data_IF_106620956208
#
_entry.id   IF_106620956208
#
_cell.length_a   1.000
_cell.length_b   1.000
_cell.length_c   1.000
_cell.angle_alpha   90.00
_cell.angle_beta   90.00
_cell.angle_gamma   90.00
#
_symmetry.space_group_name_H-M   'P 1'
#
loop_
_entity.id
_entity.type
_entity.pdbx_description
1 polymer ?
#
# COMPACT_ATOMS: atom_id res chain seq x y z
N UNK A 1 -53.69 -23.94 -11.89
CA UNK A 1 -53.00 -23.20 -12.93
C UNK A 1 -53.54 -21.63 -13.32
N UNK A 2 -54.76 -21.04 -13.00
CA UNK A 2 -54.44 -19.68 -13.47
C UNK A 2 -53.63 -18.72 -12.25
N UNK A 3 -53.07 -19.23 -11.27
CA UNK A 3 -52.59 -18.01 -10.68
C UNK A 3 -50.80 -18.18 -10.57
N UNK A 4 -50.93 -19.37 -11.38
CA UNK A 4 -48.73 -19.43 -11.48
C UNK A 4 -48.70 -18.28 -12.96
N UNK A 5 -49.74 -18.11 -13.51
CA UNK A 5 -49.38 -17.29 -14.79
C UNK A 5 -49.75 -15.90 -14.90
N UNK A 6 -50.45 -15.36 -13.39
CA UNK A 6 -50.11 -14.28 -12.91
C UNK A 6 -48.93 -13.85 -12.46
N UNK A 7 -48.51 -14.29 -11.74
CA UNK A 7 -46.75 -14.02 -10.92
C UNK A 7 -46.05 -14.33 -12.28
N UNK A 8 -45.62 -15.06 -13.23
CA UNK A 8 -44.78 -14.63 -14.29
C UNK A 8 -44.84 -13.84 -14.99
N UNK A 9 -45.89 -13.22 -15.00
CA UNK A 9 -45.91 -11.87 -15.73
C UNK A 9 -45.52 -11.13 -14.72
N UNK A 10 -46.16 -10.89 -13.43
CA UNK A 10 -45.51 -9.72 -12.56
C UNK A 10 -44.02 -9.81 -12.32
N UNK A 11 -42.97 -10.73 -12.35
CA UNK A 11 -41.87 -10.86 -12.68
C UNK A 11 -41.25 -10.46 -13.44
N UNK A 12 -41.45 -10.75 -14.76
CA UNK A 12 -40.99 -10.39 -16.05
C UNK A 12 -41.21 -8.64 -16.09
N UNK A 13 -42.19 -7.88 -15.72
CA UNK A 13 -42.46 -6.84 -15.48
C UNK A 13 -41.38 -6.01 -14.69
N UNK A 14 -41.29 -6.44 -13.19
CA UNK A 14 -40.42 -6.37 -12.54
C UNK A 14 -39.09 -6.53 -12.96
N UNK A 15 -38.70 -7.22 -12.96
CA UNK A 15 -36.93 -7.29 -13.89
C UNK A 15 -37.12 -6.47 -15.54
N UNK A 16 -38.09 -6.39 -16.57
CA UNK A 16 -37.67 -5.65 -17.23
C UNK A 16 -37.78 -3.95 -16.43
N UNK A 17 -38.44 -3.49 -15.52
CA UNK A 17 -38.50 -2.03 -15.15
C UNK A 17 -36.99 -2.27 -14.45
N UNK A 18 -36.09 -3.25 -13.93
CA UNK A 18 -34.59 -2.91 -13.38
C UNK A 18 -34.06 -3.01 -14.53
N UNK A 19 -33.83 -3.44 -15.55
CA UNK A 19 -32.60 -3.62 -16.50
C UNK A 19 -32.92 -2.29 -17.26
N UNK A 20 -34.33 -1.70 -17.23
CA UNK A 20 -34.79 0.10 -18.11
C UNK A 20 -34.06 1.14 -16.94
N UNK A 21 -33.98 0.69 -15.82
CA UNK A 21 -33.35 1.90 -14.77
C UNK A 21 -32.18 0.97 -14.65
N UNK A 22 -31.53 0.52 -14.51
CA UNK A 22 -30.13 0.43 -14.89
C UNK A 22 -29.75 0.79 -16.43
N UNK A 23 -29.91 0.79 -17.83
CA UNK A 23 -29.99 1.20 -18.72
C UNK A 23 -30.00 2.97 -18.58
N UNK A 24 -31.35 3.23 -17.87
CA UNK A 24 -31.42 5.03 -17.71
C UNK A 24 -30.08 5.45 -16.61
N UNK A 25 -29.65 4.53 -15.82
CA UNK A 25 -28.17 4.90 -14.58
C UNK A 25 -27.04 5.09 -15.34
N UNK A 26 -26.90 4.41 -16.58
CA UNK A 26 -26.24 3.34 -17.28
C UNK A 26 -25.69 4.69 -18.33
N UNK A 27 -26.39 5.29 -18.74
CA UNK A 27 -26.72 6.28 -19.92
C UNK A 27 -26.63 7.55 -19.27
N UNK A 28 -27.17 7.84 -17.85
CA UNK A 28 -26.66 9.42 -17.23
C UNK A 28 -25.47 9.30 -17.18
N UNK A 29 -24.97 8.33 -16.74
CA UNK A 29 -23.45 8.01 -16.33
C UNK A 29 -22.86 8.62 -17.40
N UNK A 30 -23.06 7.55 -18.71
CA UNK A 30 -22.25 8.14 -19.56
C UNK A 30 -22.27 9.11 -20.53
N UNK A 31 -23.69 9.93 -19.86
CA UNK A 31 -23.71 11.28 -20.24
C UNK A 31 -23.34 12.32 -19.61
N UNK A 32 -22.47 12.42 -18.58
CA UNK A 32 -22.29 13.01 -17.53
C UNK A 32 -20.66 13.55 -18.48
N UNK A 33 -20.41 13.59 -19.73
CA UNK A 33 -19.06 13.77 -19.70
C UNK A 33 -19.11 15.48 -18.98
N UNK A 34 -17.82 15.70 -18.18
CA UNK A 34 -17.44 16.28 -17.85
C UNK A 34 -17.14 17.75 -19.30
N UNK A 35 -18.47 18.97 -18.93
CA UNK A 35 -17.65 19.71 -20.08
C UNK A 35 -16.32 19.88 -19.67
N UNK A 36 -15.32 19.27 -20.76
CA UNK A 36 -13.65 20.17 -20.71
C UNK A 36 -13.61 21.28 -20.64
N UNK A 37 -13.78 21.99 -19.96
CA UNK A 37 -13.45 23.45 -20.14
C UNK A 37 -12.39 23.95 -21.11
N UNK A 38 -12.99 23.95 -22.51
CA UNK A 38 -11.71 24.65 -23.42
C UNK A 38 -11.52 26.16 -23.43
N UNK A 39 -12.18 26.65 -22.40
CA UNK A 39 -11.46 27.91 -21.69
C UNK A 39 -10.42 28.20 -20.96
N UNK A 40 -9.91 26.68 -20.46
CA UNK A 40 -9.06 26.82 -19.54
C UNK A 40 -7.56 26.26 -20.28
N UNK A 41 -8.21 25.56 -21.30
CA UNK A 41 -6.79 25.31 -22.62
C UNK A 41 -6.68 26.42 -23.41
N UNK A 42 -7.50 27.40 -23.74
CA UNK A 42 -7.44 28.54 -24.54
C UNK A 42 -7.07 29.75 -23.40
N UNK A 43 -6.48 29.43 -21.99
CA UNK A 43 -5.93 30.56 -21.45
C UNK A 43 -4.31 30.01 -21.62
N UNK A 44 -4.56 28.74 -21.76
CA UNK A 44 -3.02 28.19 -21.60
C UNK A 44 -2.30 28.42 -22.57
N UNK A 45 -3.22 28.48 -24.17
CA UNK A 45 -2.42 28.81 -25.68
C UNK A 45 -2.22 30.53 -25.17
N UNK A 46 -3.45 31.18 -25.21
CA UNK A 46 -2.98 32.69 -24.72
C UNK A 46 -1.81 33.30 -23.87
N UNK A 47 -1.18 32.54 -22.82
CA UNK A 47 -0.07 32.77 -22.14
C UNK A 47 1.39 32.05 -22.56
N UNK A 48 0.98 31.83 -23.89
CA UNK A 48 2.03 30.79 -24.53
C UNK A 48 2.78 32.68 -25.53
N UNK A 49 1.73 33.75 -25.55
CA UNK A 49 2.60 34.66 -25.90
C UNK A 49 2.90 35.40 -25.07
N UNK A 50 2.93 35.24 -23.86
CA UNK A 50 3.31 35.93 -22.75
C UNK A 50 4.39 36.16 -21.78
N UNK A 51 4.65 34.72 -22.28
CA UNK A 51 6.04 33.69 -22.06
C UNK A 51 7.43 33.81 -22.57
N UNK A 52 7.07 34.14 -23.87
CA UNK A 52 8.10 34.66 -24.55
C UNK A 52 8.81 35.71 -24.31
N UNK A 53 8.31 36.71 -23.33
CA UNK A 53 8.82 38.02 -23.07
C UNK A 53 9.57 37.79 -21.89
N UNK A 54 9.26 36.98 -21.03
CA UNK A 54 9.87 37.38 -19.63
C UNK A 54 11.71 36.70 -19.80
N UNK A 55 12.36 37.69 -19.75
CA UNK A 55 13.67 37.71 -19.66
C UNK A 55 14.36 37.05 -19.03
N UNK A 56 15.09 36.10 -19.23
CA UNK A 56 16.03 35.38 -18.35
C UNK A 56 16.59 36.38 -17.48
N UNK A 57 15.72 36.04 -16.40
CA UNK A 57 16.51 36.07 -14.87
C UNK A 57 15.32 36.64 -13.67
N UNK A 58 14.97 34.93 -13.19
CA UNK A 58 14.10 34.83 -11.80
C UNK A 58 14.45 33.04 -12.08
N UNK A 59 15.33 32.80 -11.15
CA UNK A 59 15.08 31.47 -10.55
C UNK A 59 13.71 32.11 -9.62
N UNK A 60 12.71 31.58 -10.47
CA UNK A 60 11.13 31.47 -9.89
C UNK A 60 11.25 30.62 -8.72
N UNK A 61 11.09 30.81 -7.45
CA UNK A 61 11.29 30.24 -6.10
C UNK A 61 9.60 28.91 -6.53
N UNK A 62 9.84 27.70 -7.21
CA UNK A 62 8.63 27.11 -7.56
C UNK A 62 8.78 26.41 -6.06
N UNK A 63 7.44 26.36 -5.19
CA UNK A 63 7.39 25.54 -4.59
C UNK A 63 6.31 24.93 -4.02
N UNK A 64 5.63 24.73 -5.30
CA UNK A 64 4.36 23.72 -5.71
C UNK A 64 4.73 22.30 -5.80
N UNK A 65 4.49 21.73 -5.07
CA UNK A 65 4.55 20.18 -5.72
C UNK A 65 2.44 19.75 -6.02
N UNK A 66 3.06 19.52 -7.58
CA UNK A 66 1.31 19.36 -7.93
C UNK A 66 1.41 17.69 -8.09
N UNK A 67 0.65 17.16 -7.48
CA UNK A 67 -0.29 15.50 -7.54
C UNK A 67 -0.95 15.38 -8.37
N UNK A 68 -0.47 15.17 -9.74
CA UNK A 68 -1.69 15.61 -10.84
C UNK A 68 -3.24 14.50 -11.25
N UNK A 69 -3.04 13.60 -10.33
CA UNK A 69 -4.66 13.22 -9.94
C UNK A 69 -4.17 12.63 -8.45
N UNK A 70 -5.44 12.49 -7.86
CA UNK A 70 -5.13 11.35 -6.84
C UNK A 70 -5.36 9.94 -7.56
N UNK A 71 -4.26 8.89 -6.09
CA UNK A 71 -4.56 7.63 -7.09
C UNK A 71 -5.80 6.83 -6.82
N UNK A 72 -5.83 6.29 -7.85
CA UNK A 72 -6.70 5.46 -7.86
C UNK A 72 -8.24 6.33 -7.98
N UNK A 73 -7.90 7.69 -9.21
CA UNK A 73 -9.37 8.47 -9.02
C UNK A 73 -9.89 8.90 -7.82
N UNK A 74 -9.48 8.30 -6.34
CA UNK A 74 -10.07 8.65 -5.06
C UNK A 74 -9.48 9.68 -4.47
N UNK A 75 -10.27 10.37 -3.48
CA UNK A 75 -9.69 11.36 -3.06
C UNK A 75 -9.06 11.07 -2.16
N UNK A 76 -7.76 11.14 -1.80
CA UNK A 76 -7.11 10.58 0.01
C UNK A 76 -6.87 11.86 0.43
N UNK A 77 -7.38 11.54 2.13
CA UNK A 77 -7.47 12.86 3.04
C UNK A 77 -6.43 12.81 3.25
N UNK A 78 -5.42 14.35 3.28
CA UNK A 78 -4.45 14.29 4.11
C UNK A 78 -2.92 13.98 3.36
N UNK A 79 -2.70 13.46 2.69
CA UNK A 79 -1.51 12.63 2.22
C UNK A 79 -0.88 13.48 1.24
N UNK A 80 -1.40 14.50 0.27
CA UNK A 80 -0.06 15.01 -0.49
C UNK A 80 -0.99 16.69 -0.94
N UNK A 81 -1.57 17.36 0.33
CA UNK A 81 -2.20 18.77 0.27
C UNK A 81 -1.54 19.25 1.42
N UNK A 82 -1.52 20.40 1.43
CA UNK A 82 -0.78 21.36 2.38
C UNK A 82 1.11 21.50 2.99
N UNK A 83 1.47 21.96 3.44
CA UNK A 83 2.92 22.48 3.81
C UNK A 83 3.56 20.95 4.24
N UNK A 84 4.80 21.26 3.58
CA UNK A 84 5.34 20.09 3.33
C UNK A 84 6.77 19.79 3.55
N UNK A 85 7.40 21.32 4.45
CA UNK A 85 8.36 22.03 5.03
C UNK A 85 8.99 22.92 3.66
N UNK A 86 8.34 23.95 3.58
CA UNK A 86 8.55 24.64 2.45
C UNK A 86 8.49 24.62 0.94
N UNK A 87 7.80 23.51 0.53
CA UNK A 87 6.49 23.26 -0.46
C UNK A 87 4.77 23.38 0.28
N UNK A 88 4.63 23.40 -1.02
CA UNK A 88 2.92 23.20 -0.74
C UNK A 88 2.45 22.02 -1.79
N UNK A 89 2.02 20.96 -1.26
CA UNK A 89 0.80 19.89 -1.83
C UNK A 89 -0.17 20.15 -2.78
N UNK A 90 -0.44 20.47 -4.00
CA UNK A 90 -1.62 20.70 -4.42
C UNK A 90 -1.73 19.25 -5.38
N UNK A 91 -3.57 19.21 -5.64
CA UNK A 91 -4.31 18.53 -6.96
C UNK A 91 -4.43 19.64 -7.83
N UNK A 92 -4.56 20.80 -7.72
CA UNK A 92 -5.06 21.87 -8.11
C UNK A 92 -4.37 22.23 -9.50
N UNK A 93 -4.70 21.65 -10.62
CA UNK A 93 -3.46 21.56 -11.77
C UNK A 93 -3.58 23.17 -12.23
N UNK A 94 -4.29 24.42 -11.92
CA UNK A 94 -4.00 25.54 -12.30
C UNK A 94 -2.54 25.94 -12.11
N UNK A 95 -2.15 25.38 -11.41
CA UNK A 95 -0.56 25.65 -10.49
C UNK A 95 0.38 24.72 -11.08
N UNK A 96 -0.24 24.06 -12.20
CA UNK A 96 1.10 23.78 -12.86
C UNK A 96 2.28 24.46 -13.92
N UNK A 97 2.07 26.05 -13.96
CA UNK A 97 2.80 26.69 -14.40
C UNK A 97 4.09 27.06 -13.02
N UNK A 98 3.61 27.39 -12.13
CA UNK A 98 4.17 27.52 -10.46
C UNK A 98 4.81 26.12 -9.92
N UNK A 99 4.42 25.37 -10.31
CA UNK A 99 4.79 23.64 -9.93
C UNK A 99 6.29 23.34 -10.19
N UNK A 100 7.25 23.25 -9.39
CA UNK A 100 8.31 23.37 -9.56
C UNK A 100 9.14 21.08 -9.52
N UNK A 101 7.52 20.52 -8.95
CA UNK A 101 7.34 19.40 -9.41
C UNK A 101 6.10 18.81 -9.74
N UNK A 102 6.31 17.97 -10.31
CA UNK A 102 4.85 17.12 -10.90
C UNK A 102 4.65 15.56 -10.74
N UNK A 103 3.90 15.04 -9.78
CA UNK A 103 3.82 13.97 -9.30
C UNK A 103 3.27 12.86 -10.08
N UNK A 104 3.14 12.19 -10.71
CA UNK A 104 2.15 11.03 -11.25
C UNK A 104 2.25 9.87 -10.79
N UNK A 105 1.15 9.08 -10.25
CA UNK A 105 0.88 8.56 -9.74
C UNK A 105 0.51 6.82 -10.96
N UNK A 106 0.83 6.05 -10.56
CA UNK A 106 1.06 4.65 -11.70
C UNK A 106 0.11 4.29 -12.49
N UNK A 107 -1.20 4.74 -11.71
CA UNK A 107 -3.06 4.43 -11.87
C UNK A 107 -3.81 5.49 -12.55
N UNK A 108 -2.76 5.97 -12.72
CA UNK A 108 -3.25 7.17 -13.37
C UNK A 108 -2.74 7.76 -14.45
N UNK A 109 -1.63 7.13 -15.32
CA UNK A 109 -0.78 7.37 -16.45
C UNK A 109 -1.59 6.55 -17.77
N UNK A 110 -2.46 7.42 -18.26
CA UNK A 110 -3.15 7.60 -19.27
C UNK A 110 -2.74 8.12 -20.22
N UNK A 111 -2.08 8.14 -21.55
CA UNK A 111 -1.70 9.06 -22.13
C UNK A 111 -2.43 10.40 -22.52
N UNK A 112 -3.76 10.40 -22.30
CA UNK A 112 -4.58 11.46 -22.69
C UNK A 112 -4.78 12.57 -21.95
N UNK A 113 -4.84 12.13 -20.54
CA UNK A 113 -4.90 13.47 -19.51
C UNK A 113 -4.00 14.15 -19.00
N UNK A 114 -2.74 13.50 -19.80
CA UNK A 114 -1.18 14.34 -18.99
C UNK A 114 -0.62 15.34 -19.90
N UNK A 115 -0.01 16.55 -18.92
CA UNK A 115 -0.21 17.76 -19.45
C UNK A 115 1.46 17.58 -20.42
N UNK A 116 2.00 16.88 -20.63
CA UNK A 116 3.32 16.79 -21.65
C UNK A 116 2.70 17.07 -23.29
N UNK A 117 1.67 16.36 -23.75
CA UNK A 117 1.19 16.36 -25.31
C UNK A 117 1.49 18.26 -26.14
N UNK A 118 1.16 18.66 -25.07
CA UNK A 118 1.29 20.25 -25.34
C UNK A 118 2.41 21.35 -24.43
N UNK A 119 3.10 21.10 -23.39
CA UNK A 119 3.38 21.49 -22.82
C UNK A 119 4.84 20.85 -21.57
N UNK A 120 5.59 21.12 -22.15
CA UNK A 120 6.74 20.50 -21.07
C UNK A 120 7.48 21.65 -20.37
N UNK A 121 7.70 22.56 -19.10
CA UNK A 121 8.59 23.31 -18.89
C UNK A 121 9.82 22.33 -18.43
N UNK A 122 10.95 23.13 -18.97
CA UNK A 122 12.13 21.94 -18.65
C UNK A 122 12.95 22.08 -17.24
N UNK A 123 12.07 23.31 -17.17
CA UNK A 123 12.66 23.46 -15.05
C UNK A 123 11.99 22.64 -14.05
N UNK A 124 11.04 21.63 -14.74
CA UNK A 124 10.08 21.56 -13.53
C UNK A 124 10.26 19.82 -13.73
N UNK A 125 10.22 19.87 -12.26
CA UNK A 125 10.51 18.09 -12.29
C UNK A 125 9.47 17.02 -12.49
N UNK A 126 9.43 15.77 -13.08
CA UNK A 126 8.48 15.00 -13.52
C UNK A 126 9.25 13.63 -12.79
N UNK A 127 7.69 13.75 -11.72
CA UNK A 127 8.46 12.66 -10.99
C UNK A 127 7.21 11.14 -10.53
N UNK A 128 7.71 10.14 -10.79
CA UNK A 128 6.50 8.76 -10.69
C UNK A 128 6.26 8.65 -9.41
N UNK A 129 4.99 8.16 -9.35
CA UNK A 129 4.76 7.18 -7.93
C UNK A 129 4.34 6.69 -8.01
N UNK A 130 4.86 4.99 -7.11
CA UNK A 130 3.64 3.80 -6.80
C UNK A 130 4.04 3.30 -5.74
N UNK A 131 3.29 2.94 -4.60
CA UNK A 131 3.29 2.22 -3.73
C UNK A 131 2.76 0.55 -3.87
N UNK A 132 2.41 0.39 -4.79
CA UNK A 132 2.14 -1.13 -5.66
C UNK A 132 3.61 -1.88 -6.16
N UNK A 133 3.60 -2.81 -5.82
CA UNK A 133 5.19 -4.04 -6.23
C UNK A 133 4.81 -3.63 -8.20
N UNK A 134 5.56 -3.72 -8.43
CA UNK A 134 6.02 -3.99 -9.95
C UNK A 134 5.19 -5.22 -10.19
N UNK A 135 4.67 -6.39 -9.84
CA UNK A 135 3.76 -7.30 -10.04
C UNK A 135 2.64 -6.78 -10.40
N UNK A 136 2.22 -5.96 -9.25
CA UNK A 136 0.39 -5.38 -8.99
C UNK A 136 0.06 -4.33 -10.78
N UNK A 137 1.30 -3.80 -10.30
CA UNK A 137 1.35 -2.77 -11.51
C UNK A 137 0.99 -3.29 -13.04
N UNK A 138 2.30 -4.37 -13.43
CA UNK A 138 2.02 -5.01 -14.72
C UNK A 138 0.80 -5.94 -14.68
N UNK A 139 0.11 -6.70 -14.06
CA UNK A 139 -0.31 -7.87 -13.99
C UNK A 139 -1.83 -7.14 -13.35
N UNK A 140 -2.04 -6.00 -12.37
CA UNK A 140 -3.36 -5.44 -11.55
C UNK A 140 -4.20 -4.87 -12.56
N UNK A 141 -5.56 -4.35 -12.18
CA UNK A 141 -6.41 -4.03 -13.11
C UNK A 141 -6.08 -2.71 -13.85
N UNK A 142 -4.74 -2.13 -13.05
CA UNK A 142 -4.68 -0.17 -13.78
C UNK A 142 -3.37 -0.92 -14.39
N UNK A 143 -3.27 -1.60 -15.58
CA UNK A 143 -2.54 -2.11 -16.31
C UNK A 143 -2.14 -0.72 -17.76
N UNK A 144 -0.97 -0.06 -17.18
CA UNK A 144 -1.03 1.59 -18.40
C UNK A 144 0.00 0.51 -18.81
N UNK A 145 0.06 1.35 -20.41
CA UNK A 145 1.54 0.65 -21.36
C UNK A 145 2.31 2.48 -20.77
N UNK A 146 3.42 1.85 -19.54
CA UNK A 146 4.43 2.68 -18.92
C UNK A 146 5.86 2.89 -20.10
N UNK A 147 5.63 1.98 -21.09
CA UNK A 147 6.85 2.20 -21.83
C UNK A 147 5.98 3.55 -23.10
N UNK A 148 5.08 3.70 -22.75
CA UNK A 148 4.59 5.30 -23.57
C UNK A 148 5.47 6.20 -22.62
N UNK A 149 6.20 6.48 -22.04
CA UNK A 149 6.72 7.38 -20.75
C UNK A 149 8.17 6.94 -20.34
N UNK A 150 8.49 6.19 -21.01
CA UNK A 150 9.91 6.00 -21.35
C UNK A 150 10.52 7.16 -22.11
N UNK A 151 11.75 7.32 -22.76
CA UNK A 151 12.52 8.31 -23.17
C UNK A 151 12.39 9.77 -22.70
N UNK A 152 13.43 9.16 -21.46
CA UNK A 152 13.64 10.54 -20.14
C UNK A 152 12.28 11.23 -19.77
N UNK A 153 11.25 11.20 -20.23
CA UNK A 153 10.24 12.10 -19.69
C UNK A 153 9.88 12.02 -17.66
N UNK A 154 10.92 10.71 -16.88
CA UNK A 154 10.73 10.93 -15.37
C UNK A 154 12.06 11.46 -15.22
N UNK A 155 12.19 12.60 -14.60
CA UNK A 155 13.11 12.75 -14.18
C UNK A 155 13.17 12.24 -12.64
N UNK A 156 12.32 11.89 -11.72
CA UNK A 156 12.86 11.33 -10.52
C UNK A 156 11.77 10.53 -10.14
N UNK A 157 11.92 9.22 -9.45
CA UNK A 157 11.14 8.14 -8.54
C UNK A 157 10.65 8.47 -7.36
N UNK A 158 9.68 7.96 -6.81
CA UNK A 158 9.26 8.02 -5.35
C UNK A 158 8.56 7.14 -5.42
N UNK A 159 9.12 6.21 -4.43
CA UNK A 159 8.38 4.23 -4.15
C UNK A 159 8.84 4.24 -3.44
N UNK A 160 8.22 3.36 -2.72
CA UNK A 160 8.84 2.56 -1.22
C UNK A 160 9.94 1.85 -1.37
N UNK A 161 10.74 1.51 -2.48
CA UNK A 161 12.11 1.51 -2.73
C UNK A 161 13.18 2.51 -2.34
N UNK A 162 14.52 1.80 -1.43
CA UNK A 162 15.51 2.42 -0.95
C UNK A 162 16.05 2.76 -2.09
N UNK A 163 15.92 2.36 -3.21
CA UNK A 163 17.22 2.97 -4.23
C UNK A 163 16.07 3.95 -5.55
N UNK A 164 15.18 4.83 -4.75
CA UNK A 164 13.87 5.15 -5.15
C UNK A 164 14.63 6.73 -5.53
N UNK A 165 15.07 7.99 -5.69
CA UNK A 165 15.53 9.22 -6.07
C UNK A 165 14.92 9.24 -4.54
N UNK A 166 13.49 9.24 -4.24
CA UNK A 166 12.86 9.43 -3.35
C UNK A 166 12.26 8.42 -2.93
N UNK A 167 12.82 8.20 -1.15
CA UNK A 167 12.48 7.34 -0.62
C UNK A 167 11.07 7.57 -0.26
N UNK A 168 9.44 6.70 -0.37
CA UNK A 168 8.72 6.93 0.03
C UNK A 168 8.19 5.48 0.95
N UNK A 169 8.41 5.28 1.97
CA UNK A 169 8.24 4.00 2.77
C UNK A 169 6.37 4.26 2.83
N UNK A 170 6.07 3.45 3.48
CA UNK A 170 4.97 3.53 3.76
C UNK A 170 4.46 4.20 5.36
N UNK A 171 3.57 4.86 5.14
CA UNK A 171 3.00 6.31 5.80
C UNK A 171 3.57 5.80 7.57
N UNK A 172 2.48 4.68 7.49
CA UNK A 172 2.12 3.51 9.26
C UNK A 172 3.80 3.35 9.13
N UNK A 173 4.64 3.41 8.87
CA UNK A 173 6.55 3.28 9.77
C UNK A 173 6.00 3.97 10.55
N UNK A 174 5.78 5.34 10.76
CA UNK A 174 5.71 6.52 11.42
C UNK A 174 5.42 6.16 12.80
N UNK A 175 4.72 4.96 13.39
CA UNK A 175 4.46 4.59 14.58
C UNK A 175 5.55 4.28 15.32
N UNK A 176 6.74 3.93 14.82
CA UNK A 176 8.18 3.18 15.42
C UNK A 176 8.23 4.22 16.38
N UNK A 177 8.79 5.66 15.98
CA UNK A 177 8.73 6.84 17.27
C UNK A 177 7.48 6.80 18.09
N UNK A 178 6.59 7.25 17.98
CA UNK A 178 5.97 6.75 19.08
C UNK A 178 6.32 5.75 20.24
N UNK A 179 5.95 4.70 19.39
CA UNK A 179 6.24 2.84 20.06
C UNK A 179 7.57 3.28 20.67
N UNK A 180 8.57 3.54 20.44
CA UNK A 180 10.15 3.81 21.42
C UNK A 180 9.50 4.80 21.79
N UNK A 181 9.54 5.91 22.25
CA UNK A 181 9.13 7.31 22.87
C UNK A 181 8.20 6.92 24.17
N UNK A 182 7.73 5.78 23.87
CA UNK A 182 6.37 5.17 24.88
C UNK A 182 7.23 4.17 26.03
N UNK A 183 8.15 3.22 24.97
CA UNK A 183 8.78 2.57 25.54
C UNK A 183 7.96 1.10 26.43
N UNK A 184 8.75 0.56 27.63
CA UNK A 184 8.10 -0.25 28.23
C UNK A 184 6.94 -0.15 28.37
N UNK A 185 5.63 1.05 28.71
CA UNK A 185 4.68 0.92 29.25
C UNK A 185 3.69 0.76 27.67
N UNK A 186 3.83 1.13 26.49
CA UNK A 186 3.49 0.90 25.63
C UNK A 186 3.46 -0.60 25.11
N UNK A 187 4.44 -1.64 25.49
CA UNK A 187 4.68 -2.88 25.24
C UNK A 187 3.92 -3.90 26.76
N UNK A 188 4.10 -3.52 27.54
CA UNK A 188 3.30 -3.61 28.88
C UNK A 188 1.53 -3.23 28.55
N UNK A 189 0.93 -2.14 28.21
CA UNK A 189 -0.25 -2.24 27.93
C UNK A 189 -0.45 -3.06 26.50
N UNK A 190 0.12 -3.55 25.69
CA UNK A 190 -0.54 -4.16 24.64
C UNK A 190 -0.25 -5.86 24.74
N UNK A 191 0.71 -6.35 25.99
CA UNK A 191 0.69 -7.62 25.83
C UNK A 191 -0.31 -7.99 27.02
N UNK A 192 -0.75 -7.29 27.79
CA UNK A 192 -1.60 -7.04 28.64
C UNK A 192 -3.12 -7.51 28.26
N UNK A 193 -3.06 -7.01 26.62
CA UNK A 193 -4.43 -7.13 26.27
C UNK A 193 -4.57 -8.78 24.98
N UNK A 194 -3.37 -9.35 25.08
CA UNK A 194 -3.32 -10.31 24.35
C UNK A 194 -3.67 -12.11 25.00
N UNK A 195 -4.53 -12.22 24.44
CA UNK A 195 -5.36 -13.65 24.63
C UNK A 195 -4.63 -14.48 24.64
N UNK A 196 -4.61 -15.78 25.64
CA UNK A 196 -3.50 -17.04 25.50
C UNK A 196 -4.81 -17.83 25.21
N UNK A 197 -4.69 -19.08 24.41
CA UNK A 197 -5.06 -19.87 23.92
C UNK A 197 -5.46 -20.51 25.44
N UNK A 198 -6.74 -20.65 25.63
CA UNK A 198 -7.05 -21.57 26.31
C UNK A 198 -6.98 -22.71 26.58
N UNK A 199 -6.41 -23.37 26.76
CA UNK A 199 -6.25 -25.48 27.06
C UNK A 199 -7.68 -25.41 27.48
N UNK A 200 -8.14 -25.76 26.82
CA UNK A 200 -9.91 -26.41 27.71
C UNK A 200 -9.61 -27.26 28.00
N UNK A 201 -9.98 -27.42 29.46
CA UNK A 201 -10.57 -28.63 30.69
C UNK A 201 -11.40 -29.37 29.51
N UNK A 202 -10.74 -30.36 29.18
CA UNK A 202 -11.90 -31.29 28.76
C UNK A 202 -13.50 -31.67 28.75
N UNK A 203 -13.65 -30.90 29.89
CA UNK A 203 -15.12 -31.49 30.50
C UNK A 203 -16.21 -29.93 30.28
N UNK A 204 -16.17 -29.74 29.51
CA UNK A 204 -17.04 -28.70 29.38
C UNK A 204 -18.24 -28.80 27.62
N UNK A 205 -19.78 -29.25 28.12
CA UNK A 205 -20.68 -29.99 26.62
C UNK A 205 -20.69 -28.55 26.10
N UNK A 206 -19.67 -27.38 25.73
CA UNK A 206 -20.16 -26.26 24.88
C UNK A 206 -19.31 -26.23 24.33
N UNK A 207 -19.10 -25.85 22.53
CA UNK A 207 -17.45 -25.89 21.89
C UNK A 207 -16.75 -25.02 22.12
N UNK A 208 -15.55 -25.04 22.55
CA UNK A 208 -14.81 -24.59 22.79
C UNK A 208 -14.16 -23.55 21.76
N UNK A 209 -14.41 -22.03 21.80
CA UNK A 209 -14.06 -21.26 20.47
C UNK A 209 -12.60 -21.25 20.73
N UNK A 210 -12.11 -21.78 19.61
CA UNK A 210 -10.77 -21.69 19.65
C UNK A 210 -10.66 -20.05 19.25
N UNK A 211 -10.00 -19.70 20.72
CA UNK A 211 -9.32 -18.24 20.42
C UNK A 211 -7.97 -18.65 19.24
N UNK A 212 -7.93 -18.11 18.00
CA UNK A 212 -7.30 -17.93 17.38
C UNK A 212 -5.83 -16.56 17.92
N UNK A 213 -4.98 -17.13 17.77
CA UNK A 213 -3.76 -16.23 18.03
C UNK A 213 -3.03 -15.49 16.57
N UNK A 214 -3.57 -15.93 15.66
CA UNK A 214 -3.29 -15.11 14.31
C UNK A 214 -4.20 -14.52 13.33
N UNK A 215 -4.43 -13.33 13.31
CA UNK A 215 -4.98 -12.94 12.60
C UNK A 215 -4.29 -12.75 11.13
N UNK A 216 -5.66 -12.63 9.80
CA UNK A 216 -5.51 -12.51 8.46
C UNK A 216 -6.24 -12.28 7.94
N UNK A 217 -6.38 -10.75 7.55
CA UNK A 217 -7.04 -9.61 6.38
C UNK A 217 -7.02 -9.56 5.09
N UNK A 218 -7.11 -10.52 3.99
CA UNK A 218 -7.01 -10.60 2.98
C UNK A 218 -8.00 -10.11 1.97
N UNK A 219 -7.95 -9.27 0.99
CA UNK A 219 -9.06 -8.98 -0.07
C UNK A 219 -8.74 -9.95 -1.55
N UNK A 220 -7.37 -9.63 -2.29
CA UNK A 220 -6.61 -10.00 -3.15
C UNK A 220 -6.47 -11.43 -3.08
N UNK A 221 -7.42 -12.05 -3.67
CA UNK A 221 -6.96 -14.06 -3.49
C UNK A 221 -6.28 -14.48 -4.56
N UNK A 222 -6.22 -13.86 -5.67
CA UNK A 222 -5.78 -14.59 -6.79
C UNK A 222 -5.30 -13.75 -8.13
N UNK A 223 -5.86 -12.10 -8.34
CA UNK A 223 -4.87 -11.47 -9.24
C UNK A 223 -3.24 -11.72 -9.39
N UNK A 224 -2.68 -11.78 -8.43
CA UNK A 224 -1.27 -11.67 -8.90
C UNK A 224 -0.79 -13.41 -8.27
N UNK A 225 0.04 -14.02 -8.83
CA UNK A 225 0.49 -14.92 -8.42
C UNK A 225 0.96 -15.42 -6.60
N UNK A 226 1.64 -14.21 -6.35
CA UNK A 226 1.85 -13.87 -4.80
C UNK A 226 0.42 -13.75 -4.29
N UNK A 227 -0.23 -13.61 -4.62
CA UNK A 227 -1.75 -13.56 -4.36
C UNK A 227 -1.97 -15.02 -3.85
N UNK A 228 -2.23 -16.04 -5.02
CA UNK A 228 -2.42 -17.41 -4.84
C UNK A 228 -1.39 -17.89 -3.79
N UNK A 229 -0.07 -17.93 -3.99
CA UNK A 229 0.73 -18.81 -3.36
C UNK A 229 0.65 -17.94 -1.75
N UNK A 230 0.16 -17.21 -1.38
CA UNK A 230 0.27 -16.75 -0.03
C UNK A 230 -0.99 -17.35 0.45
N UNK A 231 -2.33 -17.70 -0.55
CA UNK A 231 -3.23 -18.56 -0.18
C UNK A 231 -3.08 -19.77 0.53
N UNK A 232 -1.83 -20.33 -0.80
CA UNK A 232 -1.93 -22.17 -0.22
C UNK A 232 -1.00 -22.24 1.04
N UNK A 233 -0.19 -21.28 1.17
CA UNK A 233 0.61 -21.03 2.15
C UNK A 233 -0.12 -21.16 3.56
N UNK A 234 -1.02 -20.09 3.56
CA UNK A 234 -2.07 -20.17 4.96
C UNK A 234 -2.85 -21.51 5.17
N UNK A 235 -3.04 -21.58 4.18
CA UNK A 235 -3.72 -23.05 4.41
C UNK A 235 -2.86 -24.32 4.53
N UNK A 236 -1.81 -24.02 4.33
CA UNK A 236 -1.02 -25.48 5.04
C UNK A 236 -0.33 -24.99 6.16
N UNK A 237 -0.50 -23.79 6.46
CA UNK A 237 -0.31 -23.35 8.39
C UNK A 237 -1.64 -23.86 9.25
N UNK A 238 -2.95 -23.61 8.64
CA UNK A 238 -3.86 -23.93 9.12
C UNK A 238 -4.14 -25.75 8.99
N UNK A 239 -3.91 -26.62 7.85
CA UNK A 239 -3.64 -27.94 7.96
C UNK A 239 -2.35 -28.62 8.90
N UNK A 240 -1.52 -27.77 9.32
CA UNK A 240 -0.47 -28.16 10.46
C UNK A 240 -0.76 -27.84 11.54
N UNK A 241 -2.34 -27.43 11.74
CA UNK A 241 -2.80 -26.99 13.07
C UNK A 241 -3.05 -25.53 14.23
N UNK A 242 -2.28 -24.73 12.90
CA UNK A 242 -2.09 -23.20 13.33
C UNK A 242 -3.21 -23.01 13.45
N UNK A 243 -4.48 -22.30 14.11
CA UNK A 243 -5.55 -21.51 14.32
C UNK A 243 -5.66 -20.09 13.50
N UNK A 244 -6.13 -19.69 12.85
CA UNK A 244 -5.96 -18.30 12.09
C UNK A 244 -7.39 -17.82 11.82
N UNK A 245 -7.54 -16.67 12.13
CA UNK A 245 -8.83 -15.89 11.89
C UNK A 245 -8.63 -15.38 10.55
N UNK A 246 -9.35 -15.78 9.30
CA UNK A 246 -9.43 -15.01 8.22
C UNK A 246 -10.45 -14.29 7.96
N UNK A 247 -9.91 -13.42 7.24
CA UNK A 247 -10.96 -11.91 7.21
C UNK A 247 -10.68 -11.28 5.98
N UNK A 248 -11.38 -10.73 5.51
CA UNK A 248 -11.68 -9.76 4.09
C UNK A 248 -12.35 -10.60 2.98
N UNK A 249 -12.09 -9.94 1.75
CA UNK A 249 -13.02 -10.05 0.18
C UNK A 249 -12.38 -11.72 0.16
N UNK A 250 -11.51 -12.41 0.50
CA UNK A 250 -11.45 -13.71 -0.03
C UNK A 250 -12.15 -14.87 1.01
N UNK A 251 -12.68 -14.40 1.99
CA UNK A 251 -13.25 -15.16 2.49
C UNK A 251 -15.05 -15.16 2.49
N UNK A 252 -15.45 -13.95 2.30
CA UNK A 252 -16.58 -12.66 2.26
C UNK A 252 -17.41 -12.49 3.31
N UNK A 253 -16.52 -11.62 4.08
CA UNK A 253 -16.78 -12.17 5.12
C UNK A 253 -16.16 -10.52 5.91
N UNK A 254 -15.97 -9.19 5.19
CA UNK A 254 -15.23 -8.09 5.42
C UNK A 254 -16.44 -7.95 6.66
N UNK A 255 -17.83 -8.05 6.84
CA UNK A 255 -18.78 -7.15 7.48
C UNK A 255 -18.23 -7.75 9.02
N UNK A 256 -18.20 -9.15 8.94
CA UNK A 256 -17.83 -9.76 10.11
C UNK A 256 -16.77 -9.19 11.08
N UNK A 257 -15.31 -8.77 9.95
CA UNK A 257 -14.50 -8.54 10.83
C UNK A 257 -14.40 -7.03 11.47
N UNK A 258 -15.47 -5.87 11.03
CA UNK A 258 -15.76 -4.75 10.98
C UNK A 258 -16.92 -4.50 12.29
N UNK A 259 -17.20 -5.78 12.60
CA UNK A 259 -18.37 -6.10 13.84
C UNK A 259 -17.08 -6.75 15.15
N UNK A 260 -15.97 -6.81 15.05
CA UNK A 260 -15.31 -6.67 16.18
C UNK A 260 -14.31 -6.06 17.20
N UNK A 261 -14.87 -6.07 17.95
CA UNK A 261 -14.45 -5.12 19.43
C UNK A 261 -12.62 -4.61 18.82
N UNK A 262 -13.05 -3.10 19.36
CA UNK A 262 -11.30 -3.04 19.17
C UNK A 262 -10.49 -3.75 19.97
N UNK A 263 -10.59 -4.40 20.85
CA UNK A 263 -9.75 -5.29 22.44
C UNK A 263 -10.22 -6.83 21.46
N UNK A 264 -11.10 -7.18 20.80
CA UNK A 264 -10.78 -8.51 19.99
C UNK A 264 -9.63 -8.05 18.96
N UNK A 265 -9.82 -7.01 18.60
CA UNK A 265 -8.64 -7.08 17.20
C UNK A 265 -7.83 -6.69 17.91
N UNK A 266 -7.20 -6.40 18.82
CA UNK A 266 -5.81 -6.43 19.91
C UNK A 266 -5.35 -7.22 20.58
N UNK A 267 -6.30 -8.46 20.46
CA UNK A 267 -5.99 -9.72 21.47
C UNK A 267 -5.46 -10.98 20.73
N UNK A 268 -5.15 -10.39 19.48
CA UNK A 268 -4.14 -11.29 18.48
C UNK A 268 -2.71 -10.86 18.86
N UNK A 269 -1.71 -12.31 18.86
CA UNK A 269 -0.63 -12.04 19.29
C UNK A 269 0.51 -11.97 17.65
N UNK A 270 0.14 -12.68 16.53
CA UNK A 270 0.63 -12.31 15.71
C UNK A 270 -0.06 -12.37 14.04
N UNK A 271 0.39 -10.94 13.43
CA UNK A 271 -0.59 -10.92 12.08
C UNK A 271 0.12 -11.73 11.14
N UNK A 272 -0.66 -12.30 10.13
CA UNK A 272 0.13 -12.90 8.76
C UNK A 272 0.53 -11.44 7.70
N UNK A 273 1.36 -10.64 7.98
CA UNK A 273 1.64 -9.91 7.00
C UNK A 273 2.29 -10.24 6.17
N UNK A 274 1.50 -10.91 5.11
CA UNK A 274 2.06 -11.73 3.72
C UNK A 274 1.46 -10.85 2.69
N UNK A 275 2.63 -11.15 2.03
CA UNK A 275 2.41 -9.52 0.60
C UNK A 275 1.41 -10.38 -0.56
N UNK A 276 0.69 -9.39 -1.68
CA UNK A 276 0.48 -9.70 -2.55
C UNK A 276 1.33 -10.60 -3.94
N UNK A 277 2.58 -9.68 -3.07
CA UNK A 277 3.78 -10.24 -4.30
C UNK A 277 4.74 -10.28 -3.87
N UNK A 278 6.12 -11.53 -4.39
CA UNK A 278 6.57 -12.24 -3.81
C UNK A 278 8.09 -12.24 -4.44
N UNK A 279 9.23 -11.83 -3.38
CA UNK A 279 10.61 -11.41 -3.45
C UNK A 279 10.66 -9.85 -4.42
N UNK A 280 9.50 -9.25 -4.07
CA UNK A 280 9.73 -7.96 -4.80
C UNK A 280 10.30 -7.06 -3.68
N UNK A 281 11.55 -5.94 -4.03
CA UNK A 281 12.44 -5.81 -3.64
C UNK A 281 12.05 -4.64 -2.59
N UNK A 282 12.18 -4.73 -1.54
CA UNK A 282 11.78 -3.51 -0.09
C UNK A 282 10.22 -3.49 0.01
N UNK A 283 8.97 -4.09 -0.42
CA UNK A 283 7.94 -4.36 -0.53
C UNK A 283 7.48 -4.87 0.65
N UNK A 284 7.30 -4.03 1.43
CA UNK A 284 6.52 -4.04 2.89
C UNK A 284 6.33 -3.11 3.24
N UNK A 285 4.77 -3.45 3.63
CA UNK A 285 3.49 -2.86 3.04
C UNK A 285 2.79 -2.53 4.38
N UNK A 286 1.44 -1.82 5.29
CA UNK A 286 0.74 -1.39 5.93
C UNK A 286 0.99 -3.01 6.79
N UNK A 287 0.62 -4.16 6.26
CA UNK A 287 0.52 -5.23 6.23
C UNK A 287 1.15 -5.25 8.25
N UNK A 288 2.90 -5.07 7.52
CA UNK A 288 3.84 -5.43 8.39
C UNK A 288 3.85 -4.25 9.50
N UNK A 289 3.28 -2.85 9.15
CA UNK A 289 3.32 -1.69 9.93
C UNK A 289 1.82 -1.62 10.83
N UNK A 290 0.99 -1.15 10.10
CA UNK A 290 -0.32 -1.14 10.61
C UNK A 290 -0.50 -2.50 11.74
N UNK A 291 -1.08 -3.03 10.41
CA UNK A 291 -1.91 -4.16 10.93
C UNK A 291 -1.02 -5.46 12.20
N UNK A 292 0.16 -5.14 11.64
CA UNK A 292 1.39 -5.82 13.04
C UNK A 292 1.37 -5.08 14.26
N UNK A 293 2.70 -3.66 13.70
CA UNK A 293 3.37 -3.49 14.79
C UNK A 293 2.55 -2.59 15.54
N UNK A 294 1.44 -1.73 15.03
CA UNK A 294 0.90 -0.64 15.47
C UNK A 294 -0.06 -1.18 16.59
N UNK A 295 -0.28 -2.48 16.56
CA UNK A 295 -1.86 -3.14 17.11
C UNK A 295 -0.84 -4.19 18.57
N UNK A 296 0.86 -3.82 18.47
CA UNK A 296 1.86 -4.65 19.60
C UNK A 296 1.43 -6.06 18.87
N UNK A 297 1.29 -6.95 17.89
CA UNK A 297 1.17 -8.00 17.07
C UNK A 297 2.85 -8.34 16.54
N UNK A 298 3.29 -9.34 16.89
CA UNK A 298 4.28 -9.98 15.73
C UNK A 298 3.67 -9.86 14.14
N UNK A 299 5.04 -9.72 13.12
CA UNK A 299 4.39 -9.98 12.40
C UNK A 299 5.22 -11.27 11.56
N UNK A 300 4.38 -12.02 11.30
CA UNK A 300 5.27 -13.62 10.63
C UNK A 300 4.90 -12.85 9.30
N UNK A 301 5.76 -12.74 8.32
CA UNK A 301 6.40 -12.22 6.81
C UNK A 301 6.32 -13.24 5.87
N UNK A 302 5.99 -12.83 5.01
CA UNK A 302 6.21 -13.54 3.59
C UNK A 302 5.93 -12.65 2.37
N UNK A 303 6.57 -12.95 1.06
CA UNK A 303 6.90 -12.04 -0.10
C UNK A 303 7.96 -11.59 0.05
N UNK A 304 8.05 -10.37 0.51
CA UNK A 304 9.59 -10.14 0.46
C UNK A 304 10.91 -10.30 0.98
N UNK A 305 11.94 -10.45 0.42
CA UNK A 305 13.25 -11.28 1.35
C UNK A 305 13.57 -11.15 2.01
N UNK A 306 14.46 -12.38 3.58
CA UNK A 306 14.86 -11.75 4.65
C UNK A 306 15.40 -10.25 4.64
N UNK A 307 16.45 -10.89 3.65
CA UNK A 307 17.44 -9.49 3.64
C UNK A 307 16.44 -8.16 3.73
N UNK A 308 15.91 -7.81 2.58
CA UNK A 308 14.52 -6.42 2.73
C UNK A 308 14.44 -6.41 3.88
N UNK A 309 13.90 -7.41 4.74
CA UNK A 309 12.76 -7.20 5.61
C UNK A 309 14.12 -6.95 6.84
N UNK A 310 14.93 -7.50 7.18
CA UNK A 310 15.98 -6.97 8.31
C UNK A 310 16.83 -5.43 7.70
N UNK A 311 16.47 -5.19 6.70
CA UNK A 311 17.00 -3.62 6.23
C UNK A 311 16.24 -2.87 6.64
N UNK A 312 14.75 -2.90 6.84
CA UNK A 312 13.73 -2.33 6.48
C UNK A 312 12.98 -1.85 7.95
N UNK A 313 13.28 -3.31 8.87
CA UNK A 313 12.46 -3.49 10.47
C UNK A 313 13.76 -3.10 11.09
N UNK A 314 12.56 -3.19 12.93
CA UNK A 314 13.60 -3.05 13.65
C UNK A 314 14.33 -4.28 13.89
N UNK A 315 15.55 -4.44 14.82
CA UNK A 315 15.49 -5.74 14.94
C UNK A 315 15.08 -7.06 15.60
N UNK A 316 15.21 -7.53 15.25
CA UNK A 316 14.40 -8.87 16.20
C UNK A 316 12.48 -8.53 16.31
N UNK A 317 12.28 -8.28 15.14
CA UNK A 317 10.65 -7.44 15.49
C UNK A 317 9.50 -8.55 14.68
N UNK A 318 10.28 -9.41 14.00
CA UNK A 318 9.30 -10.02 13.09
C UNK A 318 10.09 -11.44 12.78
N UNK A 319 9.20 -12.63 12.30
CA UNK A 319 9.34 -13.62 12.25
C UNK A 319 9.35 -13.75 10.71
N UNK A 320 10.27 -14.46 10.13
CA UNK A 320 10.39 -14.91 8.32
C UNK A 320 9.84 -16.21 8.35
N UNK A 321 9.20 -16.53 6.94
CA UNK A 321 8.42 -17.70 7.06
C UNK A 321 10.04 -18.63 6.04
N UNK A 322 11.04 -17.74 5.70
CA UNK A 322 11.87 -18.60 5.02
C UNK A 322 12.73 -19.13 6.30
N UNK A 323 12.94 -18.75 7.75
CA UNK A 323 13.80 -19.30 8.73
C UNK A 323 12.88 -20.76 8.93
N UNK A 324 11.94 -21.32 8.31
CA UNK A 324 11.40 -22.42 8.55
C UNK A 324 11.30 -23.22 7.37
N UNK A 325 11.64 -24.67 7.68
CA UNK A 325 11.90 -25.81 6.02
C UNK A 325 10.36 -26.38 5.58
N UNK A 326 9.49 -25.72 6.81
CA UNK A 326 7.99 -26.13 6.25
C UNK A 326 7.34 -25.30 7.26
N UNK A 327 5.89 -24.85 6.54
CA UNK A 327 5.05 -24.36 7.04
C UNK A 327 4.44 -24.77 8.66
N UNK A 328 4.52 -26.41 8.93
CA UNK A 328 4.55 -27.40 9.96
C UNK A 328 5.56 -26.82 10.74
N UNK A 329 6.86 -26.36 10.52
CA UNK A 329 7.74 -25.99 11.51
C UNK A 329 7.42 -24.46 12.06
N UNK A 330 6.98 -23.75 11.37
CA UNK A 330 6.38 -22.60 11.36
C UNK A 330 5.50 -22.32 11.93
N UNK A 331 4.30 -23.32 12.00
CA UNK A 331 2.68 -23.25 13.07
C UNK A 331 3.10 -23.93 14.41
N UNK A 332 4.51 -24.93 13.85
CA UNK A 332 4.35 -25.10 15.74
C UNK A 332 5.35 -24.33 16.49
N UNK A 333 6.50 -23.41 16.15
CA UNK A 333 7.12 -22.55 16.62
C UNK A 333 6.12 -21.47 16.97
N UNK A 334 5.20 -20.67 16.31
CA UNK A 334 4.01 -20.05 16.59
C UNK A 334 2.90 -20.51 17.69
N UNK A 335 2.96 -21.47 18.15
CA UNK A 335 2.10 -22.37 19.21
C UNK A 335 3.06 -22.28 20.72
N UNK A 336 4.49 -22.43 19.85
CA UNK A 336 5.44 -22.38 21.46
C UNK A 336 5.32 -20.84 22.04
N UNK A 337 5.81 -19.92 20.97
CA UNK A 337 5.78 -18.57 21.43
C UNK A 337 4.19 -18.02 22.39
N UNK A 338 3.43 -19.15 21.84
CA UNK A 338 1.85 -18.75 22.29
C UNK A 338 1.61 -19.14 24.00
N UNK A 339 2.30 -20.31 24.03
CA UNK A 339 2.92 -20.69 25.42
C UNK A 339 3.94 -20.07 26.19
N UNK A 340 4.54 -19.37 25.58
CA UNK A 340 6.07 -19.11 26.01
C UNK A 340 5.97 -17.25 26.10
N UNK A 341 5.11 -16.55 27.31
CA UNK A 341 5.59 -15.29 27.00
C UNK A 341 6.77 -14.25 27.39
N UNK A 342 7.89 -14.94 27.68
CA UNK A 342 9.25 -15.15 28.51
C UNK A 342 9.77 -14.65 26.13
N UNK A 343 9.61 -15.71 25.69
CA UNK A 343 9.88 -15.86 24.00
C UNK A 343 9.17 -15.14 22.94
N UNK A 344 8.32 -14.38 23.37
CA UNK A 344 7.19 -13.89 22.90
C UNK A 344 6.99 -12.44 23.28
N UNK A 345 7.90 -11.75 24.19
CA UNK A 345 8.37 -10.29 24.55
C UNK A 345 9.41 -10.25 24.30
N UNK A 346 10.60 -11.20 23.59
CA UNK A 346 11.67 -11.17 22.85
C UNK A 346 11.33 -10.58 21.51
N UNK A 347 10.46 -10.12 21.24
CA UNK A 347 10.13 -10.01 19.89
C UNK A 347 9.82 -8.25 20.30
N UNK A 348 10.04 -7.88 20.99
CA UNK A 348 9.64 -6.34 21.24
C UNK A 348 11.10 -6.01 22.25
N UNK A 349 11.97 -6.26 21.82
CA UNK A 349 13.20 -5.56 22.52
C UNK A 349 14.07 -4.72 22.03
N UNK A 350 13.46 -4.44 20.89
CA UNK A 350 13.73 -3.13 20.23
C UNK A 350 12.65 -1.90 19.94
N UNK A 351 12.08 -2.08 21.32
CA UNK A 351 10.98 -0.94 21.73
C UNK A 351 11.79 -0.67 23.28
N UNK A 352 12.15 -1.56 24.12
CA UNK A 352 12.71 -1.09 25.28
C UNK A 352 14.56 -1.01 25.33
N UNK A 353 15.00 -1.70 24.51
CA UNK A 353 16.41 -1.23 23.71
C UNK A 353 16.68 -1.29 22.28
N UNK A 354 16.35 0.08 21.81
CA UNK A 354 16.80 -0.15 20.32
C UNK A 354 18.33 0.14 20.31
N UNK A 355 18.48 -0.70 19.39
CA UNK A 355 20.21 -0.84 18.56
C UNK A 355 19.90 0.79 17.95
N UNK A 356 20.89 0.68 17.54
CA UNK A 356 21.53 2.11 16.28
C UNK A 356 20.77 2.19 15.29
N UNK A 357 21.03 0.54 14.70
CA UNK A 357 19.87 0.55 13.21
C UNK A 357 18.09 1.12 13.55
N UNK A 358 17.98 0.44 14.64
CA UNK A 358 16.44 0.56 14.86
C UNK A 358 16.19 2.27 15.31
N UNK A 359 17.36 2.99 15.92
CA UNK A 359 16.69 4.62 16.36
C UNK A 359 17.52 5.27 14.23
N UNK A 360 17.94 4.74 13.67
CA UNK A 360 18.18 5.57 12.22
C UNK A 360 17.26 5.09 11.77
N UNK A 361 16.50 3.80 11.78
CA UNK A 361 15.12 3.75 11.01
C UNK A 361 14.44 4.61 11.26
N UNK A 362 14.20 4.57 12.87
CA UNK A 362 13.15 6.02 13.41
C UNK A 362 13.08 7.27 13.05
N UNK A 363 14.51 7.85 12.62
CA UNK A 363 14.64 8.92 12.02
C UNK A 363 14.27 9.20 10.51
N UNK A 364 14.84 8.10 9.75
CA UNK A 364 14.53 7.98 8.51
C UNK A 364 12.59 7.65 8.34
N UNK A 365 11.56 7.20 9.32
CA UNK A 365 10.59 6.94 8.94
C UNK A 365 10.06 8.09 9.28
N UNK A 366 10.13 8.91 9.96
CA UNK A 366 9.60 10.54 10.20
C UNK A 366 9.07 11.41 9.25
N UNK A 367 9.57 11.50 8.04
CA UNK A 367 9.59 12.26 6.90
C UNK A 367 8.75 11.10 5.96
N UNK A 368 7.38 11.87 5.31
CA UNK A 368 6.85 11.10 4.19
C UNK A 368 7.72 11.31 2.61
N UNK A 369 7.08 10.45 1.58
CA UNK A 369 7.65 10.77 0.42
C UNK A 369 7.89 12.30 -0.11
N UNK A 370 6.36 12.78 0.00
CA UNK A 370 6.38 14.32 -0.24
C UNK A 370 6.93 15.35 0.10
N UNK A 371 7.09 15.22 1.69
CA UNK A 371 8.42 16.09 2.44
C UNK A 371 9.75 15.87 2.37
N UNK A 372 9.88 14.47 1.94
CA UNK A 372 11.14 14.36 1.24
C UNK A 372 11.16 15.10 -0.29
N UNK A 373 10.50 14.63 -0.91
CA UNK A 373 10.54 15.54 -2.07
C UNK A 373 10.66 17.18 -2.50
N UNK A 374 9.90 17.66 -1.46
CA UNK A 374 9.91 18.65 -0.99
C UNK A 374 11.69 19.27 -0.43
N UNK A 375 12.53 18.58 0.12
CA UNK A 375 13.48 18.78 1.01
C UNK A 375 14.56 18.85 -0.54
N UNK A 376 14.31 17.46 -1.33
CA UNK A 376 15.06 17.52 -2.51
C UNK A 376 15.09 18.57 -3.66
N UNK A 377 13.27 18.72 -3.87
CA UNK A 377 13.71 20.08 -4.86
C UNK A 377 13.97 21.27 -4.51
N UNK A 378 14.22 21.77 -3.15
CA UNK A 378 14.84 22.83 -2.81
C UNK A 378 16.06 22.51 -2.43
N UNK A 379 16.67 21.67 -2.42
CA UNK A 379 18.61 21.23 -1.93
C UNK A 379 18.89 21.63 -3.85
N UNK A 380 18.03 21.66 -4.80
CA UNK A 380 18.61 22.46 -6.16
C UNK A 380 19.64 20.76 -5.97
N UNK A 381 19.50 19.72 -5.54
CA UNK A 381 19.84 18.73 -6.38
C UNK A 381 19.71 18.25 -7.52
N UNK A 382 20.96 18.66 -9.00
CA UNK A 382 20.70 18.26 -10.52
C UNK A 382 19.49 17.23 -10.72
N UNK A 383 18.97 17.68 -11.84
CA UNK A 383 18.16 16.96 -12.62
C UNK A 383 18.67 15.50 -13.12
N UNK A 384 18.33 14.40 -12.61
CA UNK A 384 18.38 12.90 -13.06
C UNK A 384 17.07 13.17 -14.61
N UNK A 385 17.50 12.20 -15.20
CA UNK A 385 15.88 11.48 -16.43
C UNK A 385 16.60 10.25 -16.56
N UNK A 386 15.44 9.60 -16.49
CA UNK A 386 15.86 8.46 -16.37
C UNK A 386 15.57 7.77 -17.89
N UNK A 387 16.31 7.07 -18.62
CA UNK A 387 15.45 6.66 -19.48
C UNK A 387 14.68 6.06 -19.74
N UNK A 388 14.20 4.98 -19.07
CA UNK A 388 12.93 4.78 -18.95
C UNK A 388 12.11 4.49 -17.53
N UNK A 389 10.93 4.59 -16.86
CA UNK A 389 10.68 4.35 -15.76
C UNK A 389 10.15 2.68 -15.81
N UNK A 390 10.00 2.62 -16.55
CA UNK A 390 9.48 0.85 -16.84
C UNK A 390 10.58 0.03 -16.33
N UNK A 391 11.48 0.43 -17.05
CA UNK A 391 12.89 -0.50 -16.73
C UNK A 391 13.40 -0.68 -15.31
N UNK A 392 13.80 0.58 -14.77
CA UNK A 392 13.43 1.03 -13.50
C UNK A 392 12.65 0.14 -12.47
N UNK A 393 11.09 0.06 -12.74
CA UNK A 393 10.28 -0.25 -11.86
C UNK A 393 9.84 -1.70 -12.48
N UNK A 394 9.87 -1.80 -13.90
CA UNK A 394 8.61 -2.94 -14.10
C UNK A 394 9.19 -3.90 -14.53
N UNK A 395 10.78 -3.91 -14.29
CA UNK A 395 11.58 -5.00 -14.71
C UNK A 395 11.17 -5.86 -13.40
N UNK A 396 10.33 -6.78 -13.40
CA UNK A 396 10.12 -8.21 -12.56
C UNK A 396 11.01 -9.21 -12.37
N UNK A 397 12.08 -8.94 -13.20
CA UNK A 397 13.46 -10.40 -13.22
C UNK A 397 14.51 -9.55 -12.26
N UNK A 398 14.85 -7.98 -12.08
CA UNK A 398 15.71 -7.62 -11.14
C UNK A 398 14.65 -7.23 -9.86
N UNK A 399 13.49 -6.77 -10.12
CA UNK A 399 12.97 -5.97 -8.79
C UNK A 399 11.99 -7.31 -7.54
N UNK A 400 11.37 -7.56 -8.39
CA UNK A 400 10.29 -9.41 -7.89
C UNK A 400 10.99 -10.64 -8.60
N UNK A 401 10.75 -11.73 -8.51
CA UNK A 401 11.47 -12.81 -8.02
C UNK A 401 10.06 -13.40 -9.47
N UNK A 402 10.94 -13.63 -10.93
CA UNK A 402 9.57 -13.94 -11.64
C UNK A 402 9.16 -15.02 -11.65
N UNK A 403 7.70 -15.25 -12.35
CA UNK A 403 7.01 -16.34 -12.09
C UNK A 403 7.70 -17.77 -12.25
N UNK A 404 8.69 -18.02 -12.94
CA UNK A 404 9.08 -19.21 -13.22
C UNK A 404 9.39 -20.13 -12.10
N UNK A 405 9.88 -19.94 -10.90
CA UNK A 405 10.55 -20.70 -9.97
C UNK A 405 9.58 -21.11 -8.13
N UNK A 406 9.09 -22.50 -8.84
CA UNK A 406 8.27 -23.32 -8.03
C UNK A 406 8.86 -23.22 -6.41
N UNK A 407 9.16 -21.98 -5.77
CA UNK A 407 9.14 -21.88 -4.12
C UNK A 407 8.11 -21.89 -3.78
N UNK A 408 7.03 -23.46 -3.27
CA UNK A 408 6.74 -24.21 -2.00
C UNK A 408 8.14 -24.74 -1.31
N UNK A 409 8.53 -24.41 -0.96
CA UNK A 409 9.48 -24.99 0.25
C UNK A 409 8.76 -25.67 1.41
#
# INVERSE_FOLDING_TARGET
>A
MRLFAKWSVFVIFILSAIVAAIYIYSTEVSNKTFPLDIMSLRRISSSKKQLTNRGANTSSNRTYILFWDHPWSVPTEGFSEGNMGGCTGTYDRSKLPDAGAVVFHYSNLDGESMPWKHYRDPEQIFVFSSHESPSYVIHGEHRHAMNKFDDHFINWTMTYRTDSDVFAPYEQSKVMNKIIDEGGKWIDNKLAKKKKVAVANLNLSFPISFVSLQLWVVSNCALLRGSKMRMKYTDALVKAGLPVDRFGGCFNNKDEFKELSADDVEAYKFYLAFENAQYCKDYMTEKFWYNAIAHGRVPVVWGPSKEDVEKLAPTGSFIHTDDFKTPADLAKYLLYLDTNDTAYREYFKWVENPDEKTLELAKTYVLTGPHRLCKMMLSNRGRKSHPSASEFFYNETTNCISSQENVIK
#
